data_IF_634027383974
#
_entry.id   IF_634027383974
#
_cell.length_a   1.000
_cell.length_b   1.000
_cell.length_c   1.000
_cell.angle_alpha   90.00
_cell.angle_beta   90.00
_cell.angle_gamma   90.00
#
_symmetry.space_group_name_H-M   'P 1'
#
loop_
_entity.id
_entity.type
_entity.pdbx_description
1 polymer ?
#
# COMPACT_ATOMS: atom_id res chain seq x y z
N UNK A 1 -0.48 17.31 -6.46
CA UNK A 1 -2.31 17.48 -5.17
C UNK A 1 -2.82 17.18 -6.19
N UNK A 2 -3.16 17.59 -7.46
CA UNK A 2 -4.60 17.19 -8.22
C UNK A 2 -4.88 16.02 -8.38
N UNK A 3 -4.10 14.37 -8.04
CA UNK A 3 -4.51 13.08 -8.00
C UNK A 3 -5.02 13.02 -6.94
N UNK A 4 -4.61 13.31 -5.57
CA UNK A 4 -5.26 13.66 -4.38
C UNK A 4 -6.89 14.18 -4.29
N UNK A 5 -6.98 14.88 -4.67
CA UNK A 5 -8.34 15.78 -4.82
C UNK A 5 -9.15 15.43 -5.55
N UNK A 6 -8.74 14.63 -6.88
CA UNK A 6 -9.91 13.41 -8.07
C UNK A 6 -9.72 11.89 -6.99
N UNK A 7 -8.82 11.91 -6.12
CA UNK A 7 -9.19 10.62 -5.51
C UNK A 7 -10.25 10.93 -4.68
N UNK A 8 -10.35 11.82 -3.93
CA UNK A 8 -11.41 12.32 -2.77
C UNK A 8 -12.40 12.68 -3.30
N UNK A 9 -12.69 13.32 -4.72
CA UNK A 9 -13.85 13.50 -5.29
C UNK A 9 -14.77 12.49 -5.79
N UNK A 10 -13.97 11.41 -5.97
CA UNK A 10 -14.83 9.79 -6.64
C UNK A 10 -15.80 9.50 -5.23
N UNK A 11 -14.96 9.85 -4.34
CA UNK A 11 -15.70 9.27 -2.97
C UNK A 11 -17.03 10.00 -2.10
N UNK A 12 -16.27 11.59 -2.44
CA UNK A 12 -17.19 12.45 -1.72
C UNK A 12 -17.14 13.48 -2.45
N UNK A 13 -18.30 14.36 -2.13
CA UNK A 13 -18.32 16.07 -2.34
C UNK A 13 -17.50 16.65 -1.87
N UNK A 14 -16.45 17.60 -2.13
CA UNK A 14 -15.56 18.01 -1.75
C UNK A 14 -15.77 19.59 -1.68
N UNK A 15 -15.68 20.22 -0.59
CA UNK A 15 -15.51 22.01 -0.44
C UNK A 15 -14.58 22.45 -1.00
N UNK A 16 -13.88 23.43 -1.40
CA UNK A 16 -12.59 23.55 -1.82
C UNK A 16 -12.01 24.63 -0.75
N UNK A 17 -13.02 24.64 0.54
CA UNK A 17 -12.43 25.50 1.61
C UNK A 17 -12.10 24.16 2.58
N UNK A 18 -12.79 23.07 2.91
CA UNK A 18 -11.96 21.69 2.85
C UNK A 18 -11.12 21.22 2.12
N UNK A 19 -10.99 21.40 0.60
CA UNK A 19 -9.68 20.93 0.53
C UNK A 19 -8.60 21.54 0.64
N UNK A 20 -8.93 22.57 0.73
CA UNK A 20 -7.51 24.09 0.81
C UNK A 20 -7.07 23.66 2.10
N UNK A 21 -7.89 23.83 3.49
CA UNK A 21 -7.20 22.72 4.70
C UNK A 21 -6.27 21.63 4.43
N UNK A 22 -6.84 20.83 4.23
CA UNK A 22 -6.84 19.49 3.63
C UNK A 22 -5.53 19.53 2.79
N UNK A 23 -5.21 19.88 1.94
CA UNK A 23 -3.90 19.85 0.91
C UNK A 23 -2.69 20.35 1.74
N UNK A 24 -3.36 21.42 2.30
CA UNK A 24 -2.22 22.70 3.50
C UNK A 24 -1.51 21.64 4.52
N UNK A 25 -1.62 20.19 4.83
CA UNK A 25 -1.35 19.86 5.55
C UNK A 25 -0.14 17.95 4.91
N UNK A 26 -0.25 18.56 3.09
CA UNK A 26 0.68 17.19 2.67
C UNK A 26 1.78 18.27 2.01
N UNK A 27 2.90 17.00 2.60
CA UNK A 27 3.94 17.87 2.05
C UNK A 27 4.50 16.75 1.03
N UNK A 28 5.21 17.41 -0.47
CA UNK A 28 5.43 16.44 -1.39
C UNK A 28 7.03 15.51 -1.09
N UNK A 29 7.21 14.32 -1.15
CA UNK A 29 8.22 13.77 -1.15
C UNK A 29 8.88 12.93 -2.57
N UNK A 30 9.96 12.56 -2.43
CA UNK A 30 10.86 11.65 -3.58
C UNK A 30 11.24 10.73 -2.95
N UNK A 31 10.91 9.42 -3.37
CA UNK A 31 12.02 8.01 -3.01
C UNK A 31 12.76 7.85 -4.20
N UNK A 32 13.86 7.77 -4.06
CA UNK A 32 14.51 6.63 -5.00
C UNK A 32 14.49 5.12 -5.12
N UNK A 33 14.52 4.82 -6.50
CA UNK A 33 14.66 3.43 -6.43
C UNK A 33 15.36 2.78 -5.46
N UNK A 34 14.23 1.31 -4.80
CA UNK A 34 15.31 0.82 -3.78
C UNK A 34 14.86 1.53 -2.59
N UNK A 35 14.98 2.57 -2.27
CA UNK A 35 14.60 3.43 -0.59
C UNK A 35 13.86 2.54 0.02
N UNK A 36 14.29 2.34 1.16
CA UNK A 36 13.87 2.40 2.46
C UNK A 36 13.07 3.49 3.09
N UNK A 37 11.32 3.47 2.27
CA UNK A 37 10.54 4.27 3.16
C UNK A 37 10.58 4.42 4.57
N UNK A 38 9.62 3.12 5.41
CA UNK A 38 10.08 2.97 6.48
C UNK A 38 10.69 1.81 6.67
N UNK A 39 11.56 1.78 8.03
CA UNK A 39 11.86 0.28 8.25
C UNK A 39 11.33 -0.49 9.21
N UNK A 40 12.11 -1.66 9.80
CA UNK A 40 11.34 -2.41 10.63
C UNK A 40 12.20 -1.99 11.87
N UNK A 41 11.42 -2.05 13.19
CA UNK A 41 11.27 -1.28 14.67
C UNK A 41 11.71 0.14 14.45
N UNK A 42 11.44 1.26 13.13
CA UNK A 42 10.68 2.52 13.13
C UNK A 42 9.70 2.46 13.65
N UNK A 43 8.79 3.69 14.03
CA UNK A 43 7.66 4.18 14.10
C UNK A 43 7.08 5.08 12.65
N UNK A 44 6.57 4.61 12.17
CA UNK A 44 5.26 4.99 11.26
C UNK A 44 5.10 6.16 11.18
N UNK A 45 5.33 7.75 10.75
CA UNK A 45 4.79 8.60 11.42
C UNK A 45 4.12 9.53 10.22
N UNK A 46 3.77 8.77 8.78
CA UNK A 46 3.16 9.44 7.78
C UNK A 46 2.59 8.59 6.89
N UNK A 47 1.46 9.17 6.53
CA UNK A 47 0.48 8.70 5.67
C UNK A 47 0.47 9.35 4.12
N UNK A 48 0.95 7.97 3.26
CA UNK A 48 1.55 8.73 2.09
C UNK A 48 0.18 8.46 1.42
N UNK A 49 0.05 9.68 -0.11
CA UNK A 49 -0.24 9.40 -0.92
C UNK A 49 0.52 9.07 -2.51
N UNK A 50 1.02 7.79 -3.08
CA UNK A 50 1.70 7.42 -3.99
C UNK A 50 1.46 8.26 -5.17
N UNK A 51 1.56 9.27 -5.54
CA UNK A 51 1.38 9.72 -6.55
C UNK A 51 1.74 9.48 -7.94
N UNK A 52 3.03 8.71 -8.07
CA UNK A 52 4.01 7.63 -8.75
C UNK A 52 4.96 6.49 -8.74
N UNK A 53 4.69 5.71 -8.80
CA UNK A 53 5.45 4.69 -8.28
C UNK A 53 4.82 3.61 -7.52
N UNK A 54 5.79 2.54 -7.26
CA UNK A 54 5.54 1.39 -6.62
C UNK A 54 5.85 1.24 -5.69
N UNK A 55 5.22 0.77 -4.27
CA UNK A 55 5.74 0.27 -2.83
C UNK A 55 5.37 -1.16 -2.61
N UNK A 56 6.38 -1.38 -1.81
CA UNK A 56 6.09 -3.23 -1.53
C UNK A 56 6.28 -3.02 -0.04
N UNK A 57 5.64 -3.65 0.39
CA UNK A 57 5.87 -4.38 1.78
C UNK A 57 6.23 -5.59 2.25
N UNK A 58 7.09 -5.63 3.04
CA UNK A 58 7.52 -6.90 3.60
C UNK A 58 8.74 -6.80 4.43
N UNK A 59 8.05 -8.09 5.07
CA UNK A 59 8.91 -8.70 6.71
C UNK A 59 10.86 -9.31 5.87
N UNK A 60 11.40 -8.20 7.07
CA UNK A 60 13.04 -8.40 6.27
C UNK A 60 13.64 -10.11 7.18
N UNK A 61 14.14 -11.03 6.60
CA UNK A 61 14.43 -12.19 7.05
C UNK A 61 15.81 -12.57 6.32
N UNK A 62 16.79 -13.44 7.23
CA UNK A 62 18.02 -13.43 7.03
C UNK A 62 18.27 -14.29 5.35
N UNK A 63 17.33 -14.95 5.65
CA UNK A 63 17.33 -16.35 4.01
C UNK A 63 15.84 -15.74 3.51
N UNK A 64 15.03 -14.96 3.14
CA UNK A 64 14.27 -14.92 2.17
C UNK A 64 13.34 -14.27 2.75
N UNK A 65 13.15 -12.70 2.06
CA UNK A 65 11.84 -11.29 2.68
C UNK A 65 11.02 -11.81 2.06
N UNK A 66 9.62 -11.89 3.26
CA UNK A 66 8.29 -12.09 2.71
C UNK A 66 7.62 -10.83 2.60
N UNK A 67 7.52 -10.95 0.94
CA UNK A 67 6.33 -9.59 0.74
C UNK A 67 5.05 -10.16 0.77
N UNK A 68 4.80 -9.34 1.20
CA UNK A 68 3.10 -9.69 1.47
C UNK A 68 2.01 -8.48 1.23
N UNK A 69 2.17 -7.32 0.57
CA UNK A 69 1.78 -6.38 0.28
C UNK A 69 2.27 -5.39 -0.78
N UNK A 70 1.61 -5.09 -2.05
CA UNK A 70 2.23 -3.95 -2.47
C UNK A 70 0.78 -2.53 -2.91
N UNK A 71 1.83 -1.57 -3.29
CA UNK A 71 0.83 -0.39 -3.14
C UNK A 71 1.07 0.37 -4.73
N UNK A 72 0.44 0.78 -5.53
CA UNK A 72 0.39 1.31 -7.16
C UNK A 72 0.34 3.22 -7.18
N UNK A 73 0.30 3.31 -8.02
CA UNK A 73 -0.27 4.88 -7.98
C UNK A 73 -1.37 5.10 -8.22
N UNK A 74 -1.30 6.24 -7.12
CA UNK A 74 -2.92 6.99 -6.87
C UNK A 74 -3.52 6.00 -5.56
N UNK A 75 -2.91 5.48 -5.06
CA UNK A 75 -3.00 4.38 -3.26
C UNK A 75 -2.60 5.25 -1.97
N UNK A 76 -3.37 5.18 -0.79
CA UNK A 76 -2.38 5.18 -0.31
C UNK A 76 -1.65 4.45 0.45
N UNK A 77 -0.70 4.56 1.07
CA UNK A 77 0.09 3.57 1.94
C UNK A 77 0.74 4.25 3.17
N UNK A 78 0.98 3.24 3.90
CA UNK A 78 2.04 3.32 5.42
C UNK A 78 2.45 2.17 6.22
N UNK A 79 3.32 1.58 7.20
CA UNK A 79 2.63 0.76 8.14
C UNK A 79 1.76 1.28 8.82
N UNK A 80 0.50 0.83 8.19
CA UNK A 80 -0.36 1.56 8.99
C UNK A 80 -0.84 0.55 10.37
N UNK A 81 -0.28 -0.30 11.08
CA UNK A 81 -0.47 -1.06 12.12
C UNK A 81 0.23 -0.06 13.25
N UNK A 82 1.55 0.16 12.37
CA UNK A 82 2.40 1.37 13.31
C UNK A 82 2.07 3.14 13.20
N UNK A 83 1.63 2.98 12.36
CA UNK A 83 0.61 4.33 11.62
C UNK A 83 -0.04 4.65 12.66
N UNK A 84 -1.29 3.84 13.17
CA UNK A 84 -2.42 4.11 14.16
C UNK A 84 -1.78 3.85 15.60
N UNK A 85 -1.19 2.60 16.00
CA UNK A 85 -0.78 2.43 17.58
C UNK A 85 0.43 2.83 18.02
N UNK A 86 1.13 4.29 16.86
CA UNK A 86 2.39 4.70 17.32
C UNK A 86 3.38 4.04 17.79
N UNK A 87 3.29 2.92 17.48
CA UNK A 87 4.49 1.42 17.56
C UNK A 87 5.79 1.24 17.03
N UNK A 88 6.53 0.59 17.06
CA UNK A 88 7.61 0.14 16.12
C UNK A 88 7.00 -0.64 14.61
N UNK A 89 7.62 -0.34 13.98
CA UNK A 89 6.93 -1.29 12.48
C UNK A 89 7.67 -2.82 12.63
N UNK A 90 6.67 -3.76 12.71
CA UNK A 90 6.97 -5.37 12.52
C UNK A 90 7.78 -5.20 11.21
N UNK A 91 7.56 -4.61 10.02
CA UNK A 91 8.03 -4.66 8.57
C UNK A 91 8.20 -3.74 7.78
N UNK A 92 8.86 -3.52 6.76
CA UNK A 92 9.59 -2.79 5.78
C UNK A 92 8.75 -2.57 4.76
N UNK A 93 8.81 -1.02 4.35
CA UNK A 93 8.24 0.01 3.05
C UNK A 93 9.62 -0.25 1.76
N UNK A 94 9.33 -0.40 0.85
CA UNK A 94 10.70 -0.54 -0.09
C UNK A 94 9.48 0.44 -1.64
N UNK A 95 10.09 1.64 -1.87
CA UNK A 95 9.93 2.13 -3.01
C UNK A 95 10.47 0.99 -4.38
N UNK A 96 10.24 0.14 -4.67
CA UNK A 96 10.32 -0.88 -6.13
C UNK A 96 11.18 0.29 -7.56
N UNK A 97 10.16 1.80 -7.44
CA UNK A 97 10.66 1.94 -8.11
C UNK A 97 10.98 3.64 -7.78
N UNK A 98 11.31 4.58 -9.14
CA UNK A 98 11.36 6.00 -8.08
C UNK A 98 9.54 6.54 -8.07
N UNK A 99 9.52 6.75 -6.84
CA UNK A 99 8.06 7.35 -6.68
C UNK A 99 7.45 8.55 -5.98
N UNK A 100 6.96 9.03 -6.20
CA UNK A 100 6.57 10.25 -5.73
C UNK A 100 5.46 10.20 -5.05
N UNK A 101 5.49 11.02 -3.78
CA UNK A 101 4.75 10.87 -2.63
C UNK A 101 3.62 12.03 -1.88
N UNK A 102 2.99 12.27 -1.33
CA UNK A 102 2.57 13.08 -0.87
C UNK A 102 2.12 12.84 0.58
N UNK A 103 3.04 13.28 1.63
CA UNK A 103 2.31 12.51 2.65
C UNK A 103 1.89 13.60 3.94
N UNK A 104 1.39 13.30 4.60
CA UNK A 104 0.46 14.16 5.68
C UNK A 104 1.17 13.17 7.66
N UNK A 105 1.50 14.27 8.02
CA UNK A 105 1.97 13.26 9.24
C UNK A 105 0.81 12.57 10.31
N UNK A 106 0.83 11.84 11.19
CA UNK A 106 -0.30 11.10 11.99
C UNK A 106 -1.10 12.63 12.78
N UNK A 107 -0.35 12.99 13.31
CA UNK A 107 -0.84 14.84 13.87
C UNK A 107 -2.12 15.55 12.85
N UNK A 108 -0.83 15.18 12.06
CA UNK A 108 -2.22 16.52 11.42
C UNK A 108 -3.10 15.59 10.81
N UNK A 109 -3.08 14.63 10.59
CA UNK A 109 -4.08 13.64 9.97
C UNK A 109 -5.44 13.85 11.18
N UNK A 110 -5.11 13.99 12.22
CA UNK A 110 -6.02 13.79 13.24
C UNK A 110 -6.79 15.32 13.23
N UNK A 111 -5.79 16.24 13.00
CA UNK A 111 -6.52 17.48 12.63
C UNK A 111 -7.50 17.84 11.72
N UNK A 112 -7.37 17.07 10.68
CA UNK A 112 -8.31 16.92 8.92
C UNK A 112 -9.01 16.15 9.97
N UNK A 113 -9.40 15.35 10.25
CA UNK A 113 -10.27 14.41 10.75
C UNK A 113 -11.06 15.35 12.06
N UNK A 114 -10.66 16.11 13.25
CA UNK A 114 -10.90 16.84 13.64
C UNK A 114 -11.81 17.91 13.30
N UNK A 115 -11.36 18.62 12.34
CA UNK A 115 -11.86 20.10 11.17
C UNK A 115 -12.05 19.71 10.12
N UNK A 116 -12.80 18.44 9.69
CA UNK A 116 -13.08 18.31 7.98
C UNK A 116 -14.27 17.00 8.16
N UNK A 117 -15.84 17.50 7.67
CA UNK A 117 -16.60 15.99 7.63
C UNK A 117 -16.17 15.27 6.62
N UNK A 118 -15.25 15.92 5.97
CA UNK A 118 -14.87 14.68 4.19
C UNK A 118 -13.74 14.14 4.61
N UNK A 119 -12.90 14.73 5.46
CA UNK A 119 -11.63 14.11 5.86
C UNK A 119 -11.90 12.92 6.95
N UNK A 120 -12.57 12.97 8.00
CA UNK A 120 -13.69 11.95 8.54
C UNK A 120 -13.96 10.96 8.04
N UNK A 121 -15.28 11.28 6.81
CA UNK A 121 -15.66 10.18 6.01
C UNK A 121 -14.70 9.46 5.56
N UNK A 122 -13.79 10.26 4.52
CA UNK A 122 -12.93 9.52 3.83
C UNK A 122 -11.68 8.54 4.55
N UNK A 123 -11.30 8.88 5.86
CA UNK A 123 -10.31 7.74 6.79
C UNK A 123 -11.31 6.56 7.03
N UNK A 124 -12.42 6.73 7.24
CA UNK A 124 -13.39 5.84 8.12
C UNK A 124 -13.53 4.65 6.20
N UNK A 125 -13.69 5.74 5.00
CA UNK A 125 -14.24 4.02 3.86
C UNK A 125 -12.51 4.12 3.60
N UNK A 126 -11.40 4.55 3.32
CA UNK A 126 -10.35 4.16 3.14
C UNK A 126 -10.20 2.88 4.46
N UNK A 127 -10.60 3.22 5.31
CA UNK A 127 -9.97 2.17 6.54
C UNK A 127 -10.94 0.65 6.38
N UNK A 128 -12.41 0.73 5.89
CA UNK A 128 -13.30 -0.12 5.10
C UNK A 128 -12.52 -1.00 4.47
N UNK A 129 -12.41 0.05 3.10
CA UNK A 129 -11.48 -1.17 2.04
C UNK A 129 -10.12 -1.56 2.35
N UNK A 130 -9.36 -1.10 3.58
CA UNK A 130 -8.44 -1.66 3.76
C UNK A 130 -8.75 -3.33 4.08
N UNK A 131 -9.49 -2.93 5.37
CA UNK A 131 -10.32 -4.00 6.40
C UNK A 131 -10.55 -5.49 5.11
N UNK A 132 -11.29 -4.91 3.88
CA UNK A 132 -11.71 -5.70 3.47
C UNK A 132 -10.67 -6.43 2.32
N UNK A 133 -10.24 -5.47 1.83
CA UNK A 133 -8.80 -6.14 1.22
C UNK A 133 -8.27 -6.96 1.87
N UNK A 134 -7.41 -7.13 2.88
CA UNK A 134 -6.76 -7.73 4.06
C UNK A 134 -7.65 -9.12 3.95
N UNK A 135 -9.02 -9.05 4.71
CA UNK A 135 -9.53 -10.08 4.88
C UNK A 135 -9.78 -11.01 3.76
N UNK A 136 -9.93 -10.84 2.64
CA UNK A 136 -10.01 -11.05 1.75
C UNK A 136 -8.63 -11.98 0.96
N UNK A 137 -7.51 -11.45 1.07
CA UNK A 137 -5.91 -11.70 1.36
C UNK A 137 -5.79 -13.38 1.74
N UNK A 138 -6.08 -12.75 3.36
CA UNK A 138 -5.68 -13.73 4.21
C UNK A 138 -7.07 -15.14 3.88
N UNK A 139 -8.39 -14.95 3.91
CA UNK A 139 -9.04 -15.89 3.47
C UNK A 139 -8.40 -16.60 2.19
N UNK A 140 -8.00 -15.82 0.87
CA UNK A 140 -6.97 -16.57 -0.33
C UNK A 140 -5.91 -17.43 0.66
N UNK A 141 -5.35 -16.62 1.74
CA UNK A 141 -4.33 -18.04 1.79
C UNK A 141 -4.46 -18.72 2.11
N UNK A 142 -5.60 -19.00 3.16
CA UNK A 142 -6.22 -20.37 3.42
C UNK A 142 -7.16 -21.16 2.68
N UNK A 143 -8.11 -21.01 1.90
CA UNK A 143 -8.72 -21.54 0.23
C UNK A 143 -8.20 -21.78 -0.43
N UNK A 144 -7.17 -21.06 -1.01
CA UNK A 144 -6.83 -21.12 -2.46
C UNK A 144 -5.25 -22.37 -2.67
N UNK A 145 -5.19 -23.16 -3.38
CA UNK A 145 -3.70 -23.30 -3.45
C UNK A 145 -2.99 -22.45 -4.49
N UNK A 146 -2.15 -22.71 -4.42
CA UNK A 146 -0.75 -22.24 -4.83
C UNK A 146 -0.90 -21.52 -6.11
N UNK A 147 -1.62 -22.25 -7.21
CA UNK A 147 -1.71 -22.20 -8.64
C UNK A 147 -2.96 -21.21 -8.46
N UNK A 148 -3.76 -21.59 -7.87
CA UNK A 148 -4.89 -20.83 -7.69
C UNK A 148 -4.75 -19.05 -7.25
N UNK A 149 -4.14 -18.89 -6.34
CA UNK A 149 -3.42 -17.70 -6.27
C UNK A 149 -3.00 -17.23 -7.09
N UNK A 150 -2.18 -17.90 -7.69
CA UNK A 150 -1.12 -17.14 -8.97
C UNK A 150 -2.04 -16.78 -10.29
N UNK A 151 -3.42 -18.25 -10.39
CA UNK A 151 -4.29 -17.46 -11.48
C UNK A 151 -5.46 -16.37 -11.47
N UNK A 152 -5.99 -15.97 -9.90
CA UNK A 152 -6.38 -14.95 -9.45
C UNK A 152 -5.68 -13.74 -9.89
N UNK A 153 -4.48 -13.30 -9.66
CA UNK A 153 -3.59 -12.23 -9.66
C UNK A 153 -4.08 -11.56 -11.61
N UNK A 154 -4.53 -12.72 -12.52
CA UNK A 154 -4.91 -12.20 -13.44
C UNK A 154 -5.87 -11.21 -13.80
N UNK A 155 -6.81 -11.74 -13.29
CA UNK A 155 -8.09 -10.77 -12.92
C UNK A 155 -8.42 -9.93 -11.73
N UNK A 156 -7.50 -10.02 -10.77
CA UNK A 156 -7.95 -9.24 -9.47
C UNK A 156 -6.96 -8.07 -9.52
N UNK A 157 -5.79 -8.53 -9.52
CA UNK A 157 -4.69 -7.50 -9.60
C UNK A 157 -3.44 -8.01 -11.06
N UNK A 158 -3.74 -7.34 -11.94
CA UNK A 158 -2.72 -7.71 -13.13
C UNK A 158 -1.79 -6.66 -13.08
N UNK A 159 -1.36 -5.84 -12.15
CA UNK A 159 0.04 -5.41 -11.99
C UNK A 159 0.68 -5.54 -11.51
N UNK A 160 0.06 -6.38 -10.71
CA UNK A 160 1.17 -7.35 -10.36
C UNK A 160 2.20 -8.28 -10.93
N UNK A 161 1.31 -8.65 -11.85
CA UNK A 161 1.99 -9.46 -13.03
C UNK A 161 2.75 -8.90 -13.97
N UNK A 162 2.86 -7.34 -14.38
CA UNK A 162 2.74 -6.79 -15.39
C UNK A 162 3.96 -6.01 -14.88
N UNK A 163 4.46 -5.25 -13.55
CA UNK A 163 5.36 -4.45 -13.18
C UNK A 163 6.01 -5.44 -11.78
N UNK A 164 5.63 -6.00 -11.29
CA UNK A 164 6.59 -6.84 -10.14
C UNK A 164 7.61 -7.93 -10.55
N UNK A 165 8.89 -8.30 -10.15
CA UNK A 165 9.77 -9.20 -10.56
C UNK A 165 9.08 -10.43 -9.92
N UNK A 166 9.60 -11.45 -10.86
CA UNK A 166 8.37 -13.09 -10.17
C UNK A 166 8.93 -13.19 -8.79
N UNK A 167 10.38 -12.96 -8.51
CA UNK A 167 10.87 -13.22 -7.21
C UNK A 167 9.64 -13.05 -5.98
N UNK A 168 9.23 -11.55 -6.50
CA UNK A 168 8.65 -10.76 -5.14
C UNK A 168 7.22 -11.72 -5.13
N UNK A 169 6.97 -11.80 -6.94
CA UNK A 169 5.45 -12.32 -7.08
C UNK A 169 5.60 -13.84 -6.42
N UNK A 170 6.31 -14.37 -6.10
CA UNK A 170 6.29 -15.59 -5.60
C UNK A 170 6.20 -15.91 -3.90
N UNK A 171 6.66 -14.76 -3.34
CA UNK A 171 6.61 -14.35 -1.99
C UNK A 171 5.49 -13.72 -1.78
N UNK A 172 5.06 -13.29 -2.68
CA UNK A 172 2.94 -12.47 -2.26
C UNK A 172 2.27 -13.71 -2.55
N UNK A 173 2.57 -14.51 -3.13
CA UNK A 173 1.49 -15.49 -3.06
C UNK A 173 1.73 -16.69 -2.42
N UNK A 174 3.02 -16.65 -1.87
CA UNK A 174 3.68 -17.90 -0.39
C UNK A 174 4.16 -19.00 -0.52
N UNK A 175 5.20 -18.91 -1.69
CA UNK A 175 5.78 -19.81 -2.44
C UNK A 175 7.32 -19.34 -3.05
N UNK A 176 8.25 -20.59 -3.45
CA UNK A 176 9.39 -20.39 -3.45
C UNK A 176 9.14 -19.59 -5.36
N UNK A 177 10.22 -19.03 -5.66
CA UNK A 177 10.40 -19.05 -7.29
C UNK A 177 10.73 -19.95 -8.08
N UNK A 178 11.37 -20.70 -7.55
CA UNK A 178 10.96 -22.95 -8.53
C UNK A 178 9.87 -22.93 -8.23
N UNK A 179 8.66 -23.05 -7.53
CA UNK A 179 7.47 -23.48 -7.27
C UNK A 179 6.86 -22.96 -8.54
N UNK A 180 6.98 -20.91 -8.67
CA UNK A 180 5.99 -20.54 -9.22
C UNK A 180 6.82 -20.65 -10.94
N UNK A 181 7.81 -20.94 -11.16
CA UNK A 181 8.08 -21.34 -12.42
C UNK A 181 7.91 -22.36 -12.62
N UNK A 182 7.51 -23.58 -11.51
CA UNK A 182 6.35 -24.52 -12.14
C UNK A 182 5.53 -24.37 -12.44
N UNK A 183 4.68 -23.35 -11.69
CA UNK A 183 3.55 -23.32 -12.22
C UNK A 183 3.14 -22.81 -13.17
N UNK A 184 3.77 -21.82 -13.59
CA UNK A 184 3.73 -20.99 -14.64
C UNK A 184 4.09 -21.87 -16.07
N UNK A 185 4.77 -23.09 -15.85
CA UNK A 185 4.89 -23.80 -16.91
C UNK A 185 4.28 -24.99 -17.56
N UNK A 186 2.99 -25.05 -16.24
CA UNK A 186 2.18 -25.81 -16.25
C UNK A 186 0.73 -25.32 -16.99
N UNK A 187 0.83 -23.92 -17.18
CA UNK A 187 -0.50 -23.22 -17.53
C UNK A 187 -0.60 -22.29 -18.72
N UNK A 188 0.94 -22.29 -18.95
CA UNK A 188 1.59 -22.20 -20.63
C UNK A 188 1.57 -23.44 -21.70
#
# INVERSE_FOLDING_TARGET
>A
MGHIREYYERIVKLKDNEWEFIASHFDRKVFAKNEIITRQGQTESHLSFIETGIVRFYIPNEENELTFNFCFDKEFTCAYHSFLTQTPSEYELQALTESIAWQISYSDLQKVYAQTTAGNYLGRLISEKLFLQKSKRELSLLKHTAKERYLNLFNEQPDILKYIPLKYVASYIGITPQALSRIRRQIA
#
